data_IF_901653242252
#
_entry.id   IF_901653242252
#
_cell.length_a   1.000
_cell.length_b   1.000
_cell.length_c   1.000
_cell.angle_alpha   90.00
_cell.angle_beta   90.00
_cell.angle_gamma   90.00
#
_symmetry.space_group_name_H-M   'P 1'
#
loop_
_entity.id
_entity.type
_entity.pdbx_description
1 polymer ?
#
# COMPACT_ATOMS: atom_id res chain seq x y z
N UNK A 1 -12.62 26.04 -12.02
CA UNK A 1 -11.15 25.62 -11.28
C UNK A 1 -11.20 24.61 -10.63
N UNK A 2 -10.35 23.49 -10.56
CA UNK A 2 -9.60 22.36 -9.81
C UNK A 2 -8.55 22.36 -10.28
N UNK A 3 -7.60 22.73 -10.14
CA UNK A 3 -5.85 22.60 -10.56
C UNK A 3 -5.51 21.63 -9.82
N UNK A 4 -5.69 20.49 -9.84
CA UNK A 4 -5.33 18.93 -9.39
C UNK A 4 -3.42 19.36 -9.25
N UNK A 5 -3.23 19.92 -7.92
CA UNK A 5 -1.46 20.29 -7.89
C UNK A 5 -1.10 18.45 -8.09
N UNK A 6 -0.60 18.60 -9.57
CA UNK A 6 0.35 17.54 -10.37
C UNK A 6 1.84 17.88 -9.67
N UNK A 7 1.71 17.30 -7.91
CA UNK A 7 3.06 16.93 -7.02
C UNK A 7 3.49 15.86 -7.85
N UNK A 8 4.82 15.63 -8.02
CA UNK A 8 5.38 15.12 -8.68
C UNK A 8 5.22 13.51 -8.31
N UNK A 9 4.75 12.50 -8.52
CA UNK A 9 4.07 11.53 -8.22
C UNK A 9 5.58 10.47 -7.79
N UNK A 10 5.90 10.87 -6.77
CA UNK A 10 6.97 9.90 -5.96
C UNK A 10 7.39 8.40 -6.78
N UNK A 11 8.12 8.01 -6.47
CA UNK A 11 8.32 6.30 -6.33
C UNK A 11 7.57 5.46 -5.34
N UNK A 12 7.27 6.23 -5.00
CA UNK A 12 6.27 5.93 -3.20
C UNK A 12 4.91 5.88 -3.81
N UNK A 13 4.39 7.19 -4.87
CA UNK A 13 2.91 6.97 -5.33
C UNK A 13 2.65 5.88 -6.43
N UNK A 14 3.50 6.44 -6.92
CA UNK A 14 3.29 5.37 -8.73
C UNK A 14 3.41 3.39 -7.95
N UNK A 15 4.22 3.28 -6.72
CA UNK A 15 3.80 1.84 -6.28
C UNK A 15 1.98 1.69 -5.76
N UNK A 16 1.72 2.46 -5.21
CA UNK A 16 0.30 2.78 -4.41
C UNK A 16 -0.56 2.59 -5.39
N UNK A 17 -0.26 3.75 -6.97
CA UNK A 17 -1.10 3.95 -8.11
C UNK A 17 -1.13 2.64 -8.82
N UNK A 18 -0.18 1.81 -8.52
CA UNK A 18 -0.06 -0.23 -9.32
C UNK A 18 -1.01 -0.30 -8.73
N UNK A 19 -1.02 -0.52 -7.61
CA UNK A 19 -2.03 -1.36 -6.72
C UNK A 19 -3.40 -1.14 -6.80
N UNK A 20 -4.08 0.04 -6.73
CA UNK A 20 -5.06 0.83 -6.62
C UNK A 20 -5.48 0.30 -8.33
N UNK A 21 -4.78 1.08 -8.95
CA UNK A 21 -5.19 1.35 -10.74
C UNK A 21 -5.04 0.28 -11.63
N UNK A 22 -4.11 -0.47 -11.07
CA UNK A 22 -3.21 -1.65 -11.90
C UNK A 22 -3.50 -3.16 -11.95
N UNK A 23 -3.91 -3.39 -10.40
CA UNK A 23 -4.31 -4.84 -9.62
C UNK A 23 -5.69 -4.46 -9.65
N UNK A 24 -6.65 -4.67 -10.26
CA UNK A 24 -8.09 -5.01 -10.40
C UNK A 24 -8.53 -5.89 -10.00
N UNK A 25 -7.74 -6.75 -9.87
CA UNK A 25 -7.97 -8.33 -9.35
C UNK A 25 -7.34 -8.68 -7.79
N UNK A 26 -7.99 -9.17 -7.05
CA UNK A 26 -7.83 -9.10 -5.59
C UNK A 26 -6.99 -10.68 -6.13
N UNK A 27 -5.55 -11.24 -6.10
CA UNK A 27 -4.34 -11.95 -6.52
C UNK A 27 -3.31 -11.90 -5.86
N UNK A 28 -3.02 -12.81 -5.45
CA UNK A 28 -1.51 -12.24 -4.58
C UNK A 28 -0.66 -12.63 -5.78
N UNK A 29 0.36 -11.55 -6.13
CA UNK A 29 1.34 -11.53 -6.62
C UNK A 29 2.90 -11.10 -6.14
N UNK A 30 4.17 -11.92 -6.72
CA UNK A 30 5.21 -12.08 -6.31
C UNK A 30 6.21 -10.63 -6.25
N UNK A 31 6.79 -10.19 -5.25
CA UNK A 31 7.54 -9.05 -5.51
C UNK A 31 8.34 -9.16 -6.72
N UNK A 32 9.00 -10.01 -7.85
CA UNK A 32 9.21 -9.79 -8.99
C UNK A 32 8.89 -9.30 -9.73
N UNK A 33 7.32 -9.37 -9.86
CA UNK A 33 6.54 -8.61 -10.95
C UNK A 33 6.26 -6.93 -10.71
N UNK A 34 5.77 -7.07 -9.36
CA UNK A 34 5.95 -5.47 -9.22
C UNK A 34 7.11 -4.49 -9.53
N UNK A 35 8.42 -5.58 -9.15
CA UNK A 35 10.00 -5.13 -9.58
C UNK A 35 9.92 -4.65 -11.19
N UNK A 36 9.26 -6.19 -11.97
CA UNK A 36 8.96 -5.82 -13.35
C UNK A 36 8.25 -4.83 -13.55
N UNK A 37 6.92 -4.73 -13.63
CA UNK A 37 6.05 -3.59 -14.10
C UNK A 37 6.46 -2.29 -13.46
N UNK A 38 7.14 -1.99 -12.74
CA UNK A 38 7.04 -1.06 -11.74
C UNK A 38 8.70 -0.20 -12.20
N UNK A 39 9.51 -0.83 -12.96
CA UNK A 39 10.92 -1.15 -12.80
C UNK A 39 12.02 -0.58 -12.03
N UNK A 40 11.14 -0.33 -10.70
CA UNK A 40 12.25 0.14 -9.58
C UNK A 40 12.66 -1.32 -9.44
N UNK A 41 14.22 -0.65 -8.18
CA UNK A 41 14.87 -1.73 -7.73
C UNK A 41 14.39 -2.50 -6.85
N UNK A 42 14.42 -4.09 -6.53
CA UNK A 42 14.04 -4.99 -5.99
C UNK A 42 14.40 -4.19 -4.44
N UNK A 43 15.53 -3.70 -3.99
CA UNK A 43 15.62 -3.02 -2.20
C UNK A 43 14.32 -1.81 -2.55
N UNK A 44 14.23 -1.44 -3.50
CA UNK A 44 13.19 0.09 -3.42
C UNK A 44 12.00 -0.28 -2.80
N UNK A 45 11.76 -1.36 -3.93
CA UNK A 45 9.94 -1.92 -4.13
C UNK A 45 10.19 -2.43 -2.70
N UNK A 46 10.73 -3.40 -1.88
CA UNK A 46 10.75 -4.01 -0.94
C UNK A 46 10.76 -3.09 0.33
N UNK A 47 11.60 -2.05 0.49
CA UNK A 47 11.38 -0.93 1.40
C UNK A 47 10.07 -0.34 1.24
N UNK A 48 9.31 0.40 0.41
CA UNK A 48 8.46 0.93 -0.56
C UNK A 48 6.92 0.14 0.48
N UNK A 49 6.63 -1.49 0.21
CA UNK A 49 5.88 -2.33 0.10
C UNK A 49 5.75 -2.68 2.03
N UNK A 50 6.91 -2.98 2.49
CA UNK A 50 7.06 -2.47 3.66
C UNK A 50 6.18 -1.64 4.70
N UNK A 51 6.73 -0.80 4.50
CA UNK A 51 6.58 0.54 4.42
C UNK A 51 4.55 1.41 4.69
N UNK A 52 4.21 0.59 3.09
CA UNK A 52 2.56 0.67 3.27
C UNK A 52 1.94 -0.43 3.75
N UNK A 53 2.38 -1.74 4.08
CA UNK A 53 1.95 -2.70 5.43
C UNK A 53 1.82 -2.22 6.22
N UNK A 54 2.64 -1.26 7.49
CA UNK A 54 2.82 -0.60 8.12
C UNK A 54 1.71 0.63 8.40
N UNK A 55 1.56 1.48 7.33
CA UNK A 55 1.24 2.79 7.56
C UNK A 55 -0.13 2.72 6.86
N UNK A 56 -1.29 1.62 5.85
CA UNK A 56 -2.34 1.45 5.23
C UNK A 56 -2.91 0.30 5.68
N UNK A 57 -4.25 -0.04 5.66
CA UNK A 57 -5.09 -0.93 5.64
C UNK A 57 -5.53 -1.63 4.08
N UNK A 58 -5.60 -2.92 4.41
CA UNK A 58 -6.27 -3.20 3.22
C UNK A 58 -5.26 -3.79 2.19
N UNK A 59 -4.12 -3.87 2.68
CA UNK A 59 -2.49 -4.27 2.46
C UNK A 59 -1.71 -5.23 2.67
N UNK A 60 -1.55 -6.49 2.58
CA UNK A 60 -0.77 -7.53 2.85
C UNK A 60 0.85 -7.73 2.18
N UNK A 61 1.61 -7.92 2.53
CA UNK A 61 3.23 -8.00 2.35
C UNK A 61 3.84 -9.04 3.47
N UNK A 62 4.06 -10.49 2.89
CA UNK A 62 4.77 -11.61 3.29
C UNK A 62 5.89 -12.00 2.42
N UNK A 63 6.80 -13.19 3.30
CA UNK A 63 7.17 -14.21 2.93
C UNK A 63 6.79 -15.23 2.74
N UNK A 64 6.95 -15.76 1.68
CA UNK A 64 6.66 -17.57 1.14
C UNK A 64 7.74 -18.36 0.89
N UNK A 65 8.32 -19.25 1.43
CA UNK A 65 9.68 -19.66 1.05
C UNK A 65 10.54 -18.68 0.80
N UNK A 66 10.39 -18.88 -0.33
CA UNK A 66 12.17 -17.35 -1.33
C UNK A 66 11.45 -16.99 -1.24
N UNK A 67 10.34 -16.30 -1.53
CA UNK A 67 9.60 -15.11 -1.90
C UNK A 67 8.65 -14.19 -1.40
N UNK A 68 8.67 -13.55 -1.74
CA UNK A 68 7.41 -12.27 -1.28
C UNK A 68 6.58 -12.49 -2.01
N UNK A 69 5.27 -12.18 -1.26
CA UNK A 69 3.76 -12.34 -1.86
C UNK A 69 3.33 -10.98 -0.94
N UNK A 70 2.67 -10.52 -2.15
CA UNK A 70 1.92 -9.42 -1.64
C UNK A 70 0.43 -9.54 -2.69
N UNK A 71 -0.80 -8.99 -1.84
CA UNK A 71 -2.01 -8.72 -2.27
C UNK A 71 -2.38 -7.70 -1.56
N UNK A 72 -4.05 -7.34 -2.30
CA UNK A 72 -4.50 -6.21 -1.46
C UNK A 72 -6.37 -6.81 -0.83
N UNK A 73 -6.72 -6.01 -0.50
CA UNK A 73 -8.09 -6.48 0.07
C UNK A 73 -9.35 -6.56 -1.49
N UNK A 74 -10.19 -7.01 -1.46
CA UNK A 74 -11.08 -7.31 -2.61
C UNK A 74 -11.70 -5.87 -3.07
N UNK A 75 -11.98 -5.22 -2.01
CA UNK A 75 -13.12 -4.25 -1.84
C UNK A 75 -12.19 -2.70 -1.31
N UNK A 76 -11.16 -3.11 -1.52
CA UNK A 76 -10.12 -1.63 -0.44
C UNK A 76 -9.56 -1.46 -1.49
N UNK A 77 -9.81 0.02 -1.15
CA UNK A 77 -8.39 1.20 -1.85
C UNK A 77 -7.63 0.77 -0.77
N UNK A 78 -5.87 0.86 -1.12
CA UNK A 78 -5.42 1.37 0.19
C UNK A 78 -5.21 2.61 0.76
N UNK A 79 -5.82 2.85 1.73
CA UNK A 79 -5.80 3.93 2.09
C UNK A 79 -4.90 4.30 3.52
N UNK A 80 -4.51 5.19 3.98
CA UNK A 80 -3.81 5.43 5.07
C UNK A 80 -4.77 5.06 6.77
N UNK A 81 -3.85 4.85 7.41
CA UNK A 81 -4.48 4.14 8.94
C UNK A 81 -4.87 5.20 9.53
N UNK A 82 -4.37 6.57 8.92
CA UNK A 82 -4.87 7.71 10.02
C UNK A 82 -6.22 8.11 8.90
N UNK A 83 -6.85 7.37 8.06
CA UNK A 83 -7.73 8.43 7.53
C UNK A 83 -9.32 6.96 7.84
N UNK A 84 -8.89 6.14 8.71
CA UNK A 84 -9.58 5.02 8.98
C UNK A 84 -10.23 5.58 10.23
N UNK A 85 -11.73 4.94 10.76
CA UNK A 85 -12.70 4.80 12.10
C UNK A 85 -11.56 4.64 13.42
N UNK A 86 -10.05 4.22 13.44
CA UNK A 86 -9.25 4.21 14.15
C UNK A 86 -9.06 4.84 15.19
N UNK A 87 -8.89 5.88 14.27
CA UNK A 87 -8.67 7.75 15.38
C UNK A 87 -9.46 8.16 16.26
N UNK A 88 -10.66 7.29 16.20
CA UNK A 88 -11.58 8.14 17.22
C UNK A 88 -12.04 7.04 17.93
N UNK A 89 -11.01 5.95 18.18
CA UNK A 89 -10.85 4.84 19.10
C UNK A 89 -10.06 5.32 20.45
N UNK A 90 -9.30 6.59 20.27
CA UNK A 90 -7.89 6.74 21.07
C UNK A 90 -8.75 8.06 21.96
N UNK A 91 -9.92 7.39 22.70
CA UNK A 91 -10.07 8.97 23.94
C UNK A 91 -11.44 8.33 24.93
N UNK A 92 -10.72 7.26 25.24
CA UNK A 92 -11.82 6.68 26.74
C UNK A 92 -10.92 5.67 27.60
N UNK A 93 -9.65 6.43 28.06
CA UNK A 93 -8.97 5.28 29.14
C UNK A 93 -8.82 6.70 30.23
N UNK A 94 -9.17 7.84 30.24
CA UNK A 94 -9.13 9.00 31.22
C UNK A 94 -10.04 9.66 31.61
N UNK A 95 -11.23 8.75 31.94
CA UNK A 95 -12.28 9.10 33.21
C UNK A 95 -13.02 7.83 33.73
N UNK A 96 -12.25 7.27 34.29
CA UNK A 96 -13.22 7.47 35.93
C UNK A 96 -12.25 7.16 37.23
#
# INVERSE_FOLDING_TARGET
>A
MNEKNITPKTGFDKILDFFNNTLAINHPIAIAEVVERTGFSWSFVKKTLAKIKDDYDGFYFEKSGSTWIIWKDRNHIIKKLDETCSRFLVDDEEEC
#
